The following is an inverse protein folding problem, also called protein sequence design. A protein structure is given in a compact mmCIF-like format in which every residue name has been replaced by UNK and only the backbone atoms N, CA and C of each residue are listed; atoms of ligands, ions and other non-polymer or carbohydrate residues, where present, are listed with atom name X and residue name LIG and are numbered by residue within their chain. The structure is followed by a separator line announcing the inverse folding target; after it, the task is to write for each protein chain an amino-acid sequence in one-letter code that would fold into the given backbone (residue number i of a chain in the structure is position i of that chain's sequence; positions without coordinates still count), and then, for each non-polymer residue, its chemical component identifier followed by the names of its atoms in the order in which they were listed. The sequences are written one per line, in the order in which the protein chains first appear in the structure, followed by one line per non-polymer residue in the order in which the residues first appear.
data_IF_587825754285
#
_entry.id   IF_587825754285
#
_cell.length_a   1.000
_cell.length_b   1.000
_cell.length_c   1.000
_cell.angle_alpha   90.00
_cell.angle_beta   90.00
_cell.angle_gamma   90.00
#
_symmetry.space_group_name_H-M   'P 1'
#
loop_
_entity.id
_entity.type
_entity.pdbx_description
1 polymer ?
#
# COMPACT_ATOMS: atom_id res chain seq x y z
N UNK A 1 10.07 10.96 -7.68
CA UNK A 1 10.22 9.73 -8.06
C UNK A 1 8.70 9.19 -7.42
N UNK A 2 7.79 8.84 -8.08
CA UNK A 2 6.45 8.34 -7.64
C UNK A 2 6.76 6.98 -6.66
N UNK A 3 5.93 6.84 -5.94
CA UNK A 3 5.97 6.04 -4.60
C UNK A 3 5.84 4.67 -5.16
N UNK A 4 4.76 4.56 -6.19
CA UNK A 4 4.20 3.40 -6.84
C UNK A 4 5.31 2.88 -7.46
N UNK A 5 6.05 4.26 -8.52
CA UNK A 5 6.79 3.69 -9.52
C UNK A 5 8.24 3.16 -8.83
N UNK A 6 8.33 3.08 -7.27
CA UNK A 6 9.52 3.01 -7.15
C UNK A 6 9.02 1.50 -7.04
N UNK A 7 8.20 1.12 -6.03
CA UNK A 7 7.50 -0.42 -5.75
C UNK A 7 7.34 -1.19 -7.11
N UNK A 8 6.78 -0.21 -8.52
CA UNK A 8 6.93 -1.12 -9.58
C UNK A 8 8.17 -1.36 -10.40
N UNK A 9 9.02 -0.73 -10.10
CA UNK A 9 10.31 -0.72 -10.75
C UNK A 9 11.22 -1.78 -10.40
N UNK A 10 11.06 -2.00 -9.09
CA UNK A 10 11.86 -2.78 -8.10
C UNK A 10 11.23 -3.92 -8.29
N UNK A 11 10.30 -4.18 -8.78
CA UNK A 11 9.71 -5.49 -8.94
C UNK A 11 9.90 -5.86 -10.72
N UNK A 12 9.87 -4.88 -11.69
CA UNK A 12 10.34 -5.63 -13.06
C UNK A 12 11.75 -5.55 -12.93
N UNK A 13 12.90 -5.24 -12.18
CA UNK A 13 14.24 -5.75 -12.00
C UNK A 13 14.31 -7.00 -11.08
N UNK A 14 13.59 -7.45 -10.41
CA UNK A 14 13.06 -8.73 -10.12
C UNK A 14 12.97 -9.58 -10.53
N UNK A 15 11.52 -9.24 -11.78
CA UNK A 15 11.44 -9.75 -13.00
C UNK A 15 12.42 -10.40 -14.09
N UNK A 16 13.12 -9.25 -14.71
CA UNK A 16 14.32 -9.14 -15.28
C UNK A 16 15.65 -9.55 -15.25
N UNK A 17 15.74 -10.28 -13.77
CA UNK A 17 17.25 -10.84 -13.21
C UNK A 17 17.03 -12.52 -12.84
N UNK A 18 15.94 -12.74 -12.50
CA UNK A 18 15.28 -13.81 -12.25
C UNK A 18 15.42 -15.19 -13.21
N UNK A 19 15.42 -14.95 -14.80
CA UNK A 19 15.41 -15.87 -15.79
C UNK A 19 16.24 -16.64 -15.58
N UNK A 20 17.51 -16.89 -15.47
CA UNK A 20 18.51 -18.06 -15.15
C UNK A 20 18.88 -18.67 -14.89
N UNK A 21 18.08 -19.23 -13.57
CA UNK A 21 17.98 -20.29 -12.67
C UNK A 21 17.45 -21.33 -12.00
N UNK A 22 16.17 -21.30 -12.33
CA UNK A 22 15.05 -22.32 -12.18
C UNK A 22 13.95 -21.68 -12.31
N UNK A 23 12.89 -22.73 -13.11
CA UNK A 23 11.56 -22.32 -13.52
C UNK A 23 10.37 -21.75 -12.02
N UNK A 24 11.07 -23.22 -10.91
CA UNK A 24 10.23 -23.00 -10.06
C UNK A 24 10.24 -21.85 -8.90
N UNK A 25 11.63 -21.11 -8.69
CA UNK A 25 12.08 -20.08 -8.36
C UNK A 25 11.17 -19.01 -8.67
N UNK A 26 11.39 -18.76 -10.41
CA UNK A 26 10.62 -17.82 -10.83
C UNK A 26 9.21 -17.57 -10.50
N UNK A 27 8.79 -18.91 -10.67
CA UNK A 27 6.58 -18.89 -9.70
C UNK A 27 6.47 -18.56 -8.36
N UNK A 28 7.76 -19.00 -7.90
CA UNK A 28 7.82 -18.52 -6.08
C UNK A 28 7.54 -17.10 -6.27
N UNK A 29 8.48 -16.42 -7.00
CA UNK A 29 8.80 -14.95 -6.71
C UNK A 29 7.26 -13.89 -7.52
N UNK A 30 6.61 -14.62 -8.86
CA UNK A 30 5.21 -14.60 -9.22
C UNK A 30 4.47 -14.43 -7.79
N UNK A 31 4.02 -15.63 -7.53
CA UNK A 31 3.13 -16.19 -6.41
C UNK A 31 3.40 -14.78 -5.25
N UNK A 32 4.39 -14.61 -4.67
CA UNK A 32 4.92 -13.50 -3.59
C UNK A 32 4.66 -12.09 -4.31
N UNK A 33 5.04 -11.71 -5.56
CA UNK A 33 4.56 -10.74 -6.08
C UNK A 33 2.74 -10.19 -5.88
N UNK A 34 2.24 -11.10 -6.74
CA UNK A 34 1.02 -11.29 -6.93
C UNK A 34 0.11 -11.31 -5.74
N UNK A 35 0.40 -12.08 -4.42
CA UNK A 35 -0.08 -11.70 -3.27
C UNK A 35 0.40 -10.40 -2.82
N UNK A 36 1.66 -9.75 -2.47
CA UNK A 36 1.80 -8.22 -2.20
C UNK A 36 0.76 -7.13 -2.64
N UNK A 37 0.96 -7.75 -4.18
CA UNK A 37 0.15 -5.99 -5.19
C UNK A 37 -1.23 -6.24 -4.82
N UNK A 38 -1.98 -7.94 -4.46
CA UNK A 38 -3.16 -7.74 -3.90
C UNK A 38 -3.80 -7.57 -2.79
N UNK A 39 -3.38 -7.32 -1.79
CA UNK A 39 -3.02 -7.21 -0.22
C UNK A 39 -2.60 -5.44 -0.36
N UNK A 40 -2.26 -5.07 -1.52
CA UNK A 40 -1.90 -3.48 -1.51
C UNK A 40 -3.29 -3.19 -1.98
N UNK A 41 -3.65 -3.40 -3.14
CA UNK A 41 -4.80 -2.84 -3.48
C UNK A 41 -5.92 -3.22 -2.47
N UNK A 42 -6.08 -4.21 -1.98
CA UNK A 42 -7.44 -4.48 -1.20
C UNK A 42 -7.39 -3.35 -0.08
N UNK A 43 -5.90 -2.65 0.12
CA UNK A 43 -5.94 -2.08 1.21
C UNK A 43 -6.09 -0.53 0.64
N UNK A 44 -5.72 -0.37 -0.11
CA UNK A 44 -6.27 0.82 -1.00
C UNK A 44 -7.63 1.11 -1.30
N UNK A 45 -8.77 -0.02 -1.58
CA UNK A 45 -10.10 -0.24 -1.95
C UNK A 45 -10.71 -0.19 -0.86
N UNK A 46 -10.53 -0.69 0.67
CA UNK A 46 -11.04 -0.69 2.01
C UNK A 46 -10.67 0.69 2.14
N UNK A 47 -9.79 1.61 2.08
CA UNK A 47 -9.19 3.08 2.26
C UNK A 47 -10.81 3.96 1.83
N UNK A 48 -10.48 3.24 0.17
CA UNK A 48 -11.38 4.29 -0.67
C UNK A 48 -13.18 4.15 -0.09
N UNK A 49 -13.65 2.67 0.21
CA UNK A 49 -14.23 2.26 0.71
C UNK A 49 -14.80 3.07 2.18
N UNK A 50 -14.01 3.16 2.65
CA UNK A 50 -14.43 3.98 4.23
C UNK A 50 -14.56 5.65 3.70
N UNK A 51 -13.73 5.85 3.27
CA UNK A 51 -13.88 7.34 2.71
C UNK A 51 -15.04 7.62 2.11
N UNK A 52 -15.58 6.87 0.76
CA UNK A 52 -16.63 7.13 0.89
C UNK A 52 -17.76 6.70 1.51
N UNK A 53 -18.11 5.80 2.95
CA UNK A 53 -18.77 6.19 3.70
C UNK A 53 -18.72 7.17 4.30
N UNK A 54 -17.63 7.81 4.53
CA UNK A 54 -17.29 9.07 5.70
C UNK A 54 -18.26 9.97 4.42
N UNK A 55 -17.86 10.37 3.73
CA UNK A 55 -18.64 11.47 2.68
C UNK A 55 -20.03 11.12 2.62
N UNK A 56 -20.82 10.24 3.04
CA UNK A 56 -22.01 9.81 2.63
C UNK A 56 -22.96 9.92 3.75
N UNK A 57 -21.77 9.89 5.50
CA UNK A 57 -22.70 10.18 6.49
C UNK A 57 -23.10 11.28 6.85
N UNK A 58 -24.35 10.76 7.65
CA UNK A 58 -25.00 12.34 8.44
C UNK A 58 -23.99 13.17 9.18
N UNK A 59 -24.74 13.98 9.65
CA UNK A 59 -23.61 15.18 9.66
C UNK A 59 -23.37 14.98 11.29
N UNK A 60 -23.98 14.37 12.42
CA UNK A 60 -23.69 13.57 13.24
C UNK A 60 -22.74 12.58 13.27
N UNK A 61 -22.56 11.99 12.24
CA UNK A 61 -21.62 10.45 11.97
C UNK A 61 -20.65 11.04 11.30
N UNK A 62 -20.51 12.04 10.49
CA UNK A 62 -19.46 12.45 9.48
C UNK A 62 -18.26 12.52 10.69
N UNK A 63 -18.05 13.42 11.79
CA UNK A 63 -16.85 13.42 12.44
C UNK A 63 -16.37 12.31 13.26
N UNK A 64 -17.49 11.58 14.13
CA UNK A 64 -17.13 10.02 14.33
C UNK A 64 -16.73 9.35 13.77
N UNK A 65 -17.36 9.28 12.13
CA UNK A 65 -16.48 8.49 11.46
C UNK A 65 -14.96 8.73 10.53
N UNK A 66 -14.52 9.87 10.86
CA UNK A 66 -13.14 10.41 10.64
C UNK A 66 -12.16 10.46 12.06
N UNK A 67 -12.87 10.37 12.96
CA UNK A 67 -12.46 10.50 14.57
C UNK A 67 -11.81 8.55 14.31
N UNK A 68 -12.30 7.76 13.82
CA UNK A 68 -12.59 6.40 13.66
C UNK A 68 -11.64 5.69 12.64
N UNK A 69 -11.35 6.75 11.58
CA UNK A 69 -10.62 6.43 10.44
C UNK A 69 -9.29 6.17 11.12
N UNK A 70 -8.44 6.13 12.00
CA UNK A 70 -7.46 5.63 12.38
C UNK A 70 -7.42 4.11 12.91
N UNK A 71 -8.51 4.15 13.42
CA UNK A 71 -8.46 2.93 14.05
C UNK A 71 -9.17 1.57 13.52
N UNK A 72 -10.23 1.66 12.75
CA UNK A 72 -10.65 0.74 11.63
C UNK A 72 -9.58 0.64 10.63
N UNK A 73 -8.80 1.52 9.86
CA UNK A 73 -8.18 1.35 8.91
C UNK A 73 -6.50 0.69 9.29
N UNK A 74 -5.94 1.41 10.56
CA UNK A 74 -4.65 1.02 11.03
C UNK A 74 -4.88 -0.64 11.38
N UNK A 75 -6.05 -1.09 11.72
CA UNK A 75 -6.11 -2.76 12.14
C UNK A 75 -5.95 -3.71 10.60
N UNK A 76 -7.09 -3.05 9.74
CA UNK A 76 -6.47 -3.51 8.20
C UNK A 76 -5.23 -3.19 7.83
N UNK A 77 -4.51 -2.20 8.61
CA UNK A 77 -2.91 -2.07 7.61
C UNK A 77 -2.09 -2.96 8.53
N UNK A 78 -2.42 -3.31 10.05
CA UNK A 78 -1.40 -3.86 10.79
C UNK A 78 -1.83 -5.62 10.92
N UNK A 79 -2.80 -6.44 10.44
CA UNK A 79 -3.12 -7.57 10.09
C UNK A 79 -2.85 -8.09 8.31
N UNK A 80 -1.82 -7.01 8.01
CA UNK A 80 -1.18 -7.12 7.06
C UNK A 80 -0.11 -8.14 7.66
N UNK A 81 0.22 -8.87 7.33
CA UNK A 81 0.63 -10.26 7.00
C UNK A 81 1.98 -9.84 5.78
N UNK A 82 2.15 -9.35 5.47
CA UNK A 82 2.83 -8.10 4.46
C UNK A 82 4.30 -7.98 4.88
N UNK A 83 4.38 -7.87 6.06
CA UNK A 83 5.91 -8.27 6.61
C UNK A 83 5.73 -9.09 7.01
N UNK A 84 4.90 -10.17 7.14
CA UNK A 84 5.55 -12.12 7.25
C UNK A 84 5.57 -12.69 6.10
N UNK A 85 5.08 -12.08 5.15
CA UNK A 85 5.23 -12.70 3.44
C UNK A 85 6.54 -11.63 2.83
N UNK A 86 7.12 -10.70 3.14
CA UNK A 86 8.66 -10.08 2.56
C UNK A 86 9.65 -10.63 3.74
N UNK A 87 9.40 -10.49 4.84
CA UNK A 87 10.44 -11.19 6.05
C UNK A 87 10.25 -12.61 5.45
N UNK A 88 9.63 -13.31 5.70
CA UNK A 88 9.60 -14.99 4.40
C UNK A 88 10.30 -14.82 3.38
N UNK A 89 10.33 -14.29 2.57
CA UNK A 89 10.99 -13.93 1.37
C UNK A 89 12.73 -13.56 1.50
N UNK A 90 13.00 -13.01 2.53
CA UNK A 90 13.97 -12.32 2.61
C UNK A 90 15.08 -13.31 3.57
N UNK A 91 14.00 -13.81 4.42
CA UNK A 91 14.70 -15.12 5.33
C UNK A 91 14.75 -16.37 4.90
N UNK A 92 13.78 -16.88 3.35
CA UNK A 92 14.17 -17.84 2.37
C UNK A 92 14.93 -17.56 1.70
N UNK A 93 15.33 -16.40 0.96
CA UNK A 93 16.54 -15.74 -0.12
C UNK A 93 17.53 -15.78 0.71
N UNK A 94 17.42 -15.63 2.02
CA UNK A 94 18.75 -16.14 2.96
C UNK A 94 19.01 -17.48 2.84
N UNK A 95 17.95 -18.46 2.92
CA UNK A 95 17.84 -19.72 3.20
C UNK A 95 18.23 -20.67 1.97
N UNK A 96 17.46 -20.16 0.71
CA UNK A 96 17.48 -21.16 -0.53
C UNK A 96 18.93 -20.80 -1.04
N UNK A 97 19.73 -19.58 -0.84
CA UNK A 97 20.79 -19.32 -1.38
C UNK A 97 22.02 -19.94 -0.29
N UNK A 98 21.50 -20.99 0.96
CA UNK A 98 22.19 -21.31 1.62
C UNK A 98 22.27 -23.04 1.64
N UNK A 99 22.81 -24.07 0.90
CA UNK A 99 24.04 -23.26 0.50
C UNK A 99 24.26 -23.91 -0.98
N UNK A 100 24.34 -23.06 -2.00
CA UNK A 100 24.79 -23.38 -3.22
C UNK A 100 25.59 -21.74 -3.44
N UNK A 101 26.80 -21.87 -3.27
CA UNK A 101 27.79 -20.41 -3.24
C UNK A 101 28.46 -20.92 -4.80
N UNK A 102 27.99 -21.98 -5.26
CA UNK A 102 28.22 -22.14 -6.58
C UNK A 102 27.85 -21.92 -7.27
N UNK A 103 26.24 -21.73 -7.46
CA UNK A 103 25.07 -21.53 -8.86
C UNK A 103 24.62 -20.38 -9.60
N UNK A 104 24.32 -19.39 -8.23
CA UNK A 104 24.03 -18.25 -8.35
C UNK A 104 25.14 -16.91 -8.21
N UNK A 105 25.94 -16.58 -9.22
CA UNK A 105 26.56 -15.06 -9.32
C UNK A 105 26.36 -14.47 -8.23
N UNK A 106 27.07 -14.01 -7.49
CA UNK A 106 26.97 -13.40 -5.98
C UNK A 106 26.82 -11.73 -6.27
N UNK A 107 26.92 -11.11 -7.14
CA UNK A 107 26.41 -10.18 -7.99
C UNK A 107 24.56 -9.91 -8.07
N UNK A 108 24.50 -11.23 -8.14
CA UNK A 108 22.91 -11.50 -8.35
C UNK A 108 22.39 -11.27 -7.08
N UNK A 109 22.70 -11.87 -6.34
CA UNK A 109 21.84 -11.69 -5.04
C UNK A 109 22.17 -10.50 -4.38
N UNK A 110 23.37 -10.07 -4.23
CA UNK A 110 22.97 -8.20 -3.60
C UNK A 110 21.78 -7.55 -4.36
N UNK A 111 21.88 -7.67 -5.66
CA UNK A 111 20.71 -7.18 -6.26
C UNK A 111 18.91 -7.48 -5.91
N UNK A 112 18.86 -9.06 -5.92
CA UNK A 112 17.83 -9.21 -5.10
C UNK A 112 17.60 -8.61 -3.76
N UNK A 113 18.73 -8.67 -2.81
CA UNK A 113 18.75 -8.22 -1.26
C UNK A 113 18.23 -6.43 -1.98
N UNK A 114 18.75 -5.63 -2.91
CA UNK A 114 18.59 -4.14 -2.67
C UNK A 114 16.93 -4.41 -3.05
N UNK A 115 16.29 -5.07 -3.92
CA UNK A 115 15.19 -4.94 -4.64
C UNK A 115 14.18 -5.40 -3.77
N UNK A 116 14.60 -6.10 -2.80
CA UNK A 116 13.67 -6.58 -1.72
C UNK A 116 13.32 -5.61 -0.50
N UNK A 117 14.70 -4.88 -0.64
CA UNK A 117 14.68 -3.42 0.70
C UNK A 117 13.85 -2.42 0.12
N UNK A 118 14.14 -2.40 -1.61
CA UNK A 118 12.99 -1.18 -2.03
C UNK A 118 11.57 -1.44 -2.35
N UNK A 119 11.43 -3.21 -2.01
CA UNK A 119 10.20 -3.30 -2.11
C UNK A 119 9.48 -2.60 -0.66
N UNK A 120 10.16 -3.25 0.68
CA UNK A 120 10.36 -3.16 1.65
C UNK A 120 9.77 -1.56 2.06
N UNK A 121 10.76 -0.01 1.24
CA UNK A 121 10.67 0.88 1.58
C UNK A 121 9.70 1.43 0.34
N UNK A 122 9.20 1.00 -0.38
CA UNK A 122 7.42 1.01 -1.20
C UNK A 122 6.22 0.80 -0.35
N UNK A 123 6.57 -0.20 0.21
CA UNK A 123 5.63 -0.96 1.45
C UNK A 123 5.39 0.17 2.42
N UNK A 124 6.43 0.53 2.91
CA UNK A 124 6.37 1.86 4.56
C UNK A 124 5.76 2.77 3.58
N UNK A 125 6.45 3.32 2.69
CA UNK A 125 5.82 4.74 2.31
C UNK A 125 4.15 4.92 1.60
N UNK A 126 4.05 3.24 1.35
CA UNK A 126 2.14 3.49 1.37
C UNK A 126 1.63 3.06 2.71
N UNK A 127 2.08 2.69 3.55
CA UNK A 127 1.42 2.64 5.06
C UNK A 127 1.87 4.08 5.60
N UNK A 128 2.76 4.94 5.48
CA UNK A 128 3.21 6.14 5.85
C UNK A 128 1.75 7.01 5.04
N UNK A 129 2.37 7.22 3.86
CA UNK A 129 1.12 7.76 3.09
C UNK A 129 -0.52 7.33 3.73
N UNK A 130 -1.20 6.25 4.02
CA UNK A 130 -2.25 5.87 4.53
C UNK A 130 -2.32 6.64 5.95
N UNK A 131 -1.50 6.24 6.85
CA UNK A 131 -0.71 7.18 8.40
C UNK A 131 -1.07 8.39 7.95
N UNK A 132 -0.40 9.42 6.67
CA UNK A 132 -1.06 10.88 6.91
C UNK A 132 -2.32 11.20 6.98
N UNK A 133 -2.98 10.24 5.81
CA UNK A 133 -4.50 10.08 5.39
C UNK A 133 -5.64 10.26 6.37
N UNK A 134 -4.82 9.21 7.92
CA UNK A 134 -5.93 8.73 9.26
C UNK A 134 -5.44 9.89 10.17
N UNK A 135 -4.19 10.63 10.03
CA UNK A 135 -3.83 11.68 10.71
C UNK A 135 -4.68 13.05 10.36
N UNK A 136 -4.89 13.24 9.02
CA UNK A 136 -5.91 14.01 8.74
C UNK A 136 -7.08 14.15 8.59
N UNK A 137 -7.54 12.90 8.51
CA UNK A 137 -8.87 12.46 9.01
C UNK A 137 -9.14 13.00 10.91
N UNK A 138 -8.17 12.24 11.12
CA UNK A 138 -8.42 12.98 13.10
C UNK A 138 -8.42 14.32 13.25
N UNK A 139 -7.59 15.35 12.28
CA UNK A 139 -7.56 16.41 11.77
C UNK A 139 -8.70 17.26 12.60
N UNK A 140 -9.14 16.71 10.64
CA UNK A 140 -10.80 17.32 10.58
C UNK A 140 -12.02 17.09 11.74
N UNK A 141 -11.53 15.88 12.30
CA UNK A 141 -12.47 15.55 13.22
C UNK A 141 -12.54 16.47 14.33
N UNK A 142 -11.12 16.66 14.92
CA UNK A 142 -11.41 17.55 16.07
C UNK A 142 -11.80 18.97 16.03
N UNK A 143 -11.12 19.41 14.63
CA UNK A 143 -11.30 20.77 14.28
C UNK A 143 -12.99 20.72 13.73
N UNK A 144 -13.85 20.03 13.49
CA UNK A 144 -15.37 19.91 13.50
C UNK A 144 -16.15 20.00 14.38
N UNK A 145 -15.21 18.84 15.82
CA UNK A 145 -16.19 18.88 17.01
C UNK A 145 -15.96 20.12 18.06
N UNK A 146 -15.21 21.07 17.73
CA UNK A 146 -14.68 22.74 17.96
C UNK A 146 -16.06 23.61 17.87
N UNK A 147 -17.03 23.12 16.19
CA UNK A 147 -18.00 23.79 15.82
C UNK A 147 -19.17 23.24 16.11
N UNK A 148 -20.33 24.13 16.83
CA UNK A 148 -21.53 23.50 16.75
C UNK A 148 -22.37 22.71 15.26
N UNK A 149 -22.74 21.67 15.92
CA UNK A 149 -23.47 20.76 14.47
C UNK A 149 -24.56 22.44 13.92
N UNK A 150 -24.28 21.80 12.33
CA UNK A 150 -26.20 22.66 12.12
C UNK A 150 -25.32 24.24 11.71
N UNK A 151 -24.53 24.62 12.15
CA UNK A 151 -23.98 26.11 11.79
C UNK A 151 -23.31 26.69 10.75
N UNK A 152 -23.37 27.68 9.77
CA UNK A 152 -22.89 28.04 8.71
C UNK A 152 -21.30 27.74 8.45
N UNK A 153 -20.35 27.88 10.08
CA UNK A 153 -19.10 27.29 9.54
C UNK A 153 -18.97 25.61 9.71
N UNK A 154 -19.71 25.03 9.91
CA UNK A 154 -19.79 23.73 10.08
C UNK A 154 -20.02 23.12 8.84
N UNK A 155 -21.45 23.60 8.32
CA UNK A 155 -21.80 23.16 6.96
C UNK A 155 -20.46 23.75 5.70
N UNK A 156 -19.96 24.94 6.14
CA UNK A 156 -18.61 25.42 5.35
C UNK A 156 -17.53 24.55 4.86
N UNK A 157 -17.20 23.74 6.69
CA UNK A 157 -16.63 23.02 6.62
C UNK A 157 -16.22 21.26 6.13
N UNK A 158 -17.24 20.87 7.04
CA UNK A 158 -17.64 19.89 6.28
C UNK A 158 -18.02 19.55 5.03
N UNK A 159 -18.45 21.25 4.00
CA UNK A 159 -18.38 20.78 2.48
C UNK A 159 -16.42 20.47 1.92
N UNK A 160 -15.85 21.37 2.58
CA UNK A 160 -14.61 21.28 2.55
C UNK A 160 -13.84 19.97 2.49
N UNK A 161 -14.10 19.18 3.73
CA UNK A 161 -13.69 17.91 3.93
C UNK A 161 -14.09 17.34 2.98
N UNK A 162 -15.51 16.72 2.52
CA UNK A 162 -16.17 16.27 1.41
C UNK A 162 -15.12 16.28 0.10
N UNK A 163 -14.75 17.58 -0.35
CA UNK A 163 -14.03 17.77 -1.18
C UNK A 163 -13.16 17.46 -0.79
N UNK A 164 -12.05 17.61 -0.20
CA UNK A 164 -10.99 16.59 0.00
C UNK A 164 -10.95 15.33 0.17
N UNK A 165 -11.83 14.63 0.68
CA UNK A 165 -12.33 13.33 0.56
C UNK A 165 -12.48 12.42 -0.95
N UNK A 166 -13.16 14.00 -1.85
CA UNK A 166 -13.59 13.06 -3.28
C UNK A 166 -11.60 13.19 -3.64
N UNK A 167 -11.21 14.19 -3.43
CA UNK A 167 -9.37 14.16 -4.16
C UNK A 167 -8.79 13.48 -3.54
N UNK A 168 -8.76 12.17 -2.26
CA UNK A 168 -7.97 11.17 -1.27
C UNK A 168 -8.36 9.75 -2.26
N UNK A 169 -9.62 10.12 -2.45
CA UNK A 169 -10.48 9.01 -3.50
C UNK A 169 -10.05 8.73 -4.81
N UNK A 170 -10.00 9.80 -5.70
CA UNK A 170 -9.51 10.11 -7.07
C UNK A 170 -8.02 9.75 -7.23
N UNK A 171 -7.63 9.97 -5.77
CA UNK A 171 -5.82 9.85 -5.96
C UNK A 171 -5.57 8.34 -5.67
N UNK A 172 -6.46 7.73 -4.30
CA UNK A 172 -6.36 6.29 -4.17
C UNK A 172 -6.82 5.43 -5.21
N UNK A 173 -7.77 6.16 -6.21
CA UNK A 173 -8.11 5.01 -6.90
C UNK A 173 -7.00 5.20 -7.98
N UNK A 174 -6.22 5.90 -8.31
CA UNK A 174 -5.34 6.05 -9.51
C UNK A 174 -4.55 5.19 -9.20
N UNK A 175 -3.83 5.33 -7.90
CA UNK A 175 -2.46 4.51 -6.87
C UNK A 175 -3.18 2.90 -7.43
N UNK A 176 -4.34 2.88 -6.96
CA UNK A 176 -4.26 1.34 -6.78
C UNK A 176 -4.98 0.62 -8.76
N UNK A 177 -5.10 1.46 -9.44
CA UNK A 177 -5.17 1.53 -11.03
C UNK A 177 -3.28 0.98 -11.57
N UNK A 178 -3.15 1.97 -11.49
CA UNK A 178 -1.02 2.01 -11.85
C UNK A 178 -0.97 0.71 -10.79
N UNK A 179 -0.74 0.37 -9.76
CA UNK A 179 -0.31 -0.74 -8.74
C UNK A 179 -0.76 -2.19 -9.66
N UNK A 180 -1.74 -2.12 -9.48
CA UNK A 180 -2.68 -3.36 -10.30
C UNK A 180 -2.36 -3.77 -11.77
N UNK A 181 -2.17 -2.53 -12.72
CA UNK A 181 -1.78 -2.40 -14.03
C UNK A 181 -0.02 -3.09 -13.85
N UNK A 182 0.37 -2.23 -13.04
CA UNK A 182 1.55 -2.66 -13.09
C UNK A 182 2.67 -4.10 -12.61
N UNK A 183 1.95 -4.42 -11.62
CA UNK A 183 2.49 -5.79 -10.91
C UNK A 183 1.49 -7.15 -12.04
N UNK A 184 0.39 -6.65 -12.90
CA UNK A 184 0.50 -7.67 -13.86
C UNK A 184 1.49 -7.52 -15.38
N UNK A 185 1.39 -6.88 -15.38
CA UNK A 185 2.95 -6.52 -16.64
C UNK A 185 3.94 -6.92 -15.90
N UNK A 186 3.97 -7.11 -14.39
CA UNK A 186 5.77 -7.80 -13.92
C UNK A 186 5.49 -9.30 -14.54
N UNK A 187 4.13 -9.39 -13.84
CA UNK A 187 3.90 -11.15 -13.61
C UNK A 187 3.60 -11.67 -15.43
N UNK A 188 2.78 -11.11 -16.09
CA UNK A 188 3.37 -11.38 -17.72
C UNK A 188 4.38 -11.54 -18.32
N UNK A 189 5.15 -11.22 -17.97
CA UNK A 189 6.70 -10.78 -18.36
C UNK A 189 7.99 -11.89 -17.94
N UNK A 190 7.13 -12.24 -16.91
CA UNK A 190 8.33 -13.69 -15.68
C UNK A 190 7.51 -15.04 -16.46
#
# INVERSE_FOLDING_TARGET
MDIFSLFTDTFKKIAAKGPKVNAEERERIRQVVGELGDTLSDSLLLTIIYLSHARHARDTEFAEHLAHGRDRLRESFREFKICGGLYNLRDRFGQIFSPTKYAVDMDRMKEIEYLIRDLAHGERTVIDFLGDLTDWMSTEAEALSKVAVGTDDWNQRRKTAVMAIDGHIEHLRKKQKDLVRDVRHIIDRM
#
